data_IF_905203476544
#
_entry.id   IF_905203476544
#
_cell.length_a   1.000
_cell.length_b   1.000
_cell.length_c   1.000
_cell.angle_alpha   90.00
_cell.angle_beta   90.00
_cell.angle_gamma   90.00
#
_symmetry.space_group_name_H-M   'P 1'
#
loop_
_entity.id
_entity.type
_entity.pdbx_description
1 polymer ?
#
# COMPACT_ATOMS: atom_id res chain seq x y z
N UNK A 1 -12.32 -10.14 53.33
CA UNK A 1 -11.83 -9.12 52.94
C UNK A 1 -10.78 -9.95 51.89
N UNK A 2 -10.33 -10.32 51.70
CA UNK A 2 -9.49 -11.42 50.92
C UNK A 2 -10.02 -12.19 49.33
N UNK A 3 -11.29 -12.27 49.25
CA UNK A 3 -11.89 -12.25 47.98
C UNK A 3 -12.89 -11.20 47.55
N UNK A 4 -12.53 -10.06 47.90
CA UNK A 4 -13.07 -8.71 47.98
C UNK A 4 -11.75 -7.93 47.05
N UNK A 5 -10.37 -8.27 47.30
CA UNK A 5 -9.61 -7.70 46.38
C UNK A 5 -9.22 -8.34 45.45
N UNK A 6 -9.62 -9.93 45.77
CA UNK A 6 -9.24 -11.15 44.58
C UNK A 6 -9.79 -10.78 43.45
N UNK A 7 -11.61 -10.97 43.51
CA UNK A 7 -12.18 -10.44 41.89
C UNK A 7 -11.63 -9.32 41.04
N UNK A 8 -11.03 -8.12 41.92
CA UNK A 8 -10.97 -6.87 40.63
C UNK A 8 -9.31 -7.05 40.29
N UNK A 9 -8.84 -7.54 41.09
CA UNK A 9 -7.26 -7.73 40.67
C UNK A 9 -7.34 -9.04 39.39
N UNK A 10 -8.28 -10.00 39.53
CA UNK A 10 -8.34 -11.39 38.70
C UNK A 10 -8.94 -10.38 37.39
N UNK A 11 -9.67 -9.48 37.33
CA UNK A 11 -10.40 -9.08 36.51
C UNK A 11 -9.50 -7.53 35.06
N UNK A 12 -8.42 -7.23 36.49
CA UNK A 12 -7.59 -5.67 36.17
C UNK A 12 -6.38 -7.14 35.36
N UNK A 13 -6.02 -8.23 36.15
CA UNK A 13 -5.32 -9.28 34.71
C UNK A 13 -5.41 -9.74 33.72
N UNK A 14 -6.58 -9.97 34.08
CA UNK A 14 -7.26 -10.75 33.02
C UNK A 14 -7.82 -9.47 31.49
N UNK A 15 -7.75 -8.43 32.16
CA UNK A 15 -8.24 -6.93 31.14
C UNK A 15 -6.64 -6.68 30.48
N UNK A 16 -5.81 -6.45 31.48
CA UNK A 16 -4.12 -6.40 31.07
C UNK A 16 -3.82 -7.64 29.73
N UNK A 17 -4.34 -8.79 30.39
CA UNK A 17 -4.14 -10.37 28.91
C UNK A 17 -4.57 -9.91 27.88
N UNK A 18 -5.80 -9.94 27.92
CA UNK A 18 -6.90 -9.16 26.25
C UNK A 18 -5.99 -8.41 25.84
N UNK A 19 -5.59 -6.82 26.37
CA UNK A 19 -4.92 -6.07 25.81
C UNK A 19 -3.67 -6.14 25.24
N UNK A 20 -2.93 -7.36 25.81
CA UNK A 20 -1.70 -7.84 25.34
C UNK A 20 -1.65 -8.74 24.39
N UNK A 21 -2.73 -9.54 24.10
CA UNK A 21 -3.15 -9.96 23.02
C UNK A 21 -3.97 -9.68 21.67
N UNK A 22 -4.34 -8.44 21.75
CA UNK A 22 -4.89 -7.21 20.99
C UNK A 22 -3.54 -6.68 20.49
N UNK A 23 -2.13 -6.76 21.44
CA UNK A 23 -1.21 -6.28 20.51
C UNK A 23 -0.43 -7.55 19.48
N UNK A 24 -1.23 -8.01 18.79
CA UNK A 24 -0.49 -8.85 17.55
C UNK A 24 -0.22 -7.78 16.58
N UNK A 25 1.04 -7.70 16.62
CA UNK A 25 2.31 -7.04 15.65
C UNK A 25 2.00 -7.62 14.65
N UNK A 26 1.39 -7.91 13.65
CA UNK A 26 1.85 -8.93 12.43
C UNK A 26 3.31 -8.27 11.53
N UNK A 27 4.35 -9.03 12.53
CA UNK A 27 5.64 -8.59 11.71
C UNK A 27 5.61 -9.37 10.32
N UNK A 28 4.77 -9.56 9.96
CA UNK A 28 4.44 -10.24 8.74
C UNK A 28 3.86 -9.57 7.42
N UNK A 29 4.14 -7.97 7.89
CA UNK A 29 3.69 -7.40 6.18
C UNK A 29 4.82 -6.17 6.02
N UNK A 30 5.67 -6.84 5.75
CA UNK A 30 7.01 -5.48 5.09
C UNK A 30 7.89 -6.19 3.87
N UNK A 31 7.24 -6.95 3.49
CA UNK A 31 7.61 -8.51 2.07
C UNK A 31 7.06 -7.29 1.33
N UNK A 32 8.67 -6.78 0.39
CA UNK A 32 7.90 -6.37 -1.06
C UNK A 32 7.62 -7.03 -1.87
N UNK A 33 7.14 -8.42 -1.93
CA UNK A 33 6.99 -9.82 -2.75
C UNK A 33 6.66 -9.24 -3.56
N UNK A 34 6.46 -9.47 -5.46
CA UNK A 34 5.70 -8.94 -6.11
C UNK A 34 4.39 -10.27 -5.89
N UNK A 35 3.59 -9.68 -6.42
CA UNK A 35 2.10 -10.37 -6.05
C UNK A 35 1.88 -11.16 -7.36
N UNK A 36 1.59 -10.25 -8.26
CA UNK A 36 0.77 -10.38 -9.81
C UNK A 36 1.03 -9.11 -10.64
N UNK A 37 0.95 -9.16 -11.79
CA UNK A 37 1.01 -8.14 -12.84
C UNK A 37 -0.07 -8.79 -14.03
N UNK A 38 -0.63 -7.91 -14.41
CA UNK A 38 -1.34 -7.84 -16.45
C UNK A 38 -1.21 -7.04 -17.04
N UNK A 39 -0.75 -7.45 -18.35
CA UNK A 39 -0.15 -7.14 -19.45
C UNK A 39 -1.54 -6.89 -20.50
N UNK A 40 -1.63 -6.13 -21.47
CA UNK A 40 -2.05 -6.41 -22.62
C UNK A 40 -1.63 -7.00 -23.45
N UNK A 41 -2.01 -8.06 -24.06
CA UNK A 41 -1.17 -9.14 -24.95
C UNK A 41 -1.24 -8.65 -26.55
N UNK A 42 -2.90 -7.90 -26.75
CA UNK A 42 -3.41 -7.24 -27.97
C UNK A 42 -3.10 -6.20 -28.11
N UNK A 43 -2.56 -4.93 -27.29
CA UNK A 43 -2.32 -3.67 -27.66
C UNK A 43 -0.91 -3.28 -27.24
N UNK A 44 0.52 -3.75 -27.95
CA UNK A 44 1.60 -3.68 -28.14
C UNK A 44 1.93 -2.28 -28.36
N UNK A 45 2.20 -1.64 -28.04
CA UNK A 45 3.08 -0.15 -28.28
C UNK A 45 4.47 -0.48 -29.13
N UNK A 46 4.45 0.61 -30.11
CA UNK A 46 6.19 0.67 -30.97
C UNK A 46 7.06 1.03 -30.20
N UNK A 47 8.20 0.24 -30.13
CA UNK A 47 9.61 0.53 -29.03
C UNK A 47 9.57 1.95 -30.03
N UNK A 48 10.27 3.05 -29.01
CA UNK A 48 10.38 4.33 -29.46
C UNK A 48 9.51 5.51 -29.91
N UNK A 49 7.94 4.83 -29.53
CA UNK A 49 6.84 5.92 -29.43
C UNK A 49 6.75 6.91 -28.79
N UNK A 50 6.05 8.02 -28.89
CA UNK A 50 5.53 8.55 -28.19
C UNK A 50 4.76 8.26 -26.70
N UNK A 51 4.23 7.40 -26.97
CA UNK A 51 3.37 6.67 -25.80
C UNK A 51 4.62 5.85 -25.08
N UNK A 52 5.61 5.33 -25.34
CA UNK A 52 6.65 4.66 -24.40
C UNK A 52 7.13 5.78 -23.86
N UNK A 53 7.51 7.00 -24.42
CA UNK A 53 8.24 8.30 -23.98
C UNK A 53 7.14 9.20 -22.30
N UNK A 54 6.02 9.00 -23.14
CA UNK A 54 5.10 9.20 -22.15
C UNK A 54 4.68 8.41 -21.12
N UNK A 55 5.15 7.04 -21.40
CA UNK A 55 5.01 6.10 -19.99
C UNK A 55 5.66 6.41 -19.61
N UNK A 56 6.87 6.08 -20.16
CA UNK A 56 8.23 6.41 -18.58
C UNK A 56 8.01 7.61 -18.27
N UNK A 57 7.40 8.87 -18.60
CA UNK A 57 7.12 10.54 -17.66
C UNK A 57 6.40 9.51 -16.44
N UNK A 58 5.00 8.84 -16.84
CA UNK A 58 3.95 8.81 -15.63
C UNK A 58 4.88 8.31 -14.82
N UNK A 59 5.91 7.07 -15.26
CA UNK A 59 6.51 6.09 -13.77
C UNK A 59 7.66 6.98 -13.16
N UNK A 60 8.28 7.78 -13.40
CA UNK A 60 8.84 9.12 -12.97
C UNK A 60 8.32 9.67 -12.28
N UNK A 61 7.26 10.30 -12.64
CA UNK A 61 6.15 11.33 -11.68
C UNK A 61 5.64 10.30 -10.83
N UNK A 62 5.20 9.22 -10.94
CA UNK A 62 4.48 8.35 -9.85
C UNK A 62 5.54 8.14 -8.48
N UNK A 63 6.46 7.36 -8.98
CA UNK A 63 7.82 6.82 -8.25
C UNK A 63 8.30 8.00 -7.51
N UNK A 64 7.74 9.38 -8.26
CA UNK A 64 8.19 10.98 -7.22
C UNK A 64 6.95 11.68 -6.51
N UNK A 65 5.59 11.25 -7.09
CA UNK A 65 4.51 12.01 -6.03
C UNK A 65 3.82 11.24 -5.78
N UNK A 66 3.96 9.55 -5.22
CA UNK A 66 2.98 8.63 -4.75
C UNK A 66 3.90 8.93 -3.17
N UNK A 67 5.05 8.69 -3.07
CA UNK A 67 5.06 8.23 -1.60
C UNK A 67 4.75 9.32 -0.30
N UNK A 68 4.80 10.48 -1.19
CA UNK A 68 4.35 11.27 0.55
C UNK A 68 3.30 11.35 1.04
N UNK A 69 2.16 10.76 -0.12
CA UNK A 69 0.48 11.13 0.33
C UNK A 69 0.67 9.06 0.62
N UNK A 70 1.18 8.48 0.28
CA UNK A 70 0.65 6.99 -0.14
C UNK A 70 0.17 7.17 -1.57
N UNK A 71 -0.54 7.93 -2.45
CA UNK A 71 -1.12 7.93 -3.44
C UNK A 71 -1.26 9.07 -4.69
N UNK A 72 -1.08 9.09 -5.99
CA UNK A 72 -0.78 9.96 -6.79
C UNK A 72 -1.82 9.32 -8.22
N UNK A 73 -2.04 10.58 -8.80
CA UNK A 73 -2.65 9.59 -10.34
C UNK A 73 -1.86 10.85 -11.10
N UNK A 74 -1.87 10.03 -12.63
CA UNK A 74 -0.62 11.47 -13.64
C UNK A 74 -1.21 11.04 -14.75
N UNK A 75 -1.43 12.03 -15.72
CA UNK A 75 -2.47 11.72 -17.13
C UNK A 75 -1.37 12.36 -18.33
N UNK A 76 -0.38 11.80 -18.90
CA UNK A 76 1.14 12.81 -19.86
C UNK A 76 0.14 12.11 -21.37
N UNK A 77 1.11 13.14 -22.12
CA UNK A 77 0.14 13.06 -23.57
C UNK A 77 -1.06 13.36 -23.99
N UNK A 78 -1.74 13.40 -25.21
CA UNK A 78 -2.35 13.65 -25.89
C UNK A 78 -2.87 12.94 -26.94
N UNK A 79 -4.27 12.43 -27.17
CA UNK A 79 -4.48 11.08 -28.23
C UNK A 79 -4.23 9.57 -28.23
N UNK A 80 -4.03 9.41 -29.00
CA UNK A 80 -3.30 7.49 -29.33
C UNK A 80 -1.78 7.63 -28.33
N UNK A 81 -1.11 8.76 -28.59
CA UNK A 81 -0.50 8.75 -27.16
C UNK A 81 -0.04 9.08 -25.68
N UNK A 82 -1.64 9.16 -25.51
CA UNK A 82 -2.16 9.65 -23.76
C UNK A 82 -1.64 8.14 -23.11
N UNK A 83 -1.64 8.42 -21.82
CA UNK A 83 -1.13 7.65 -20.96
C UNK A 83 -1.94 7.80 -19.53
N UNK A 84 -2.20 7.20 -19.08
CA UNK A 84 -2.99 7.23 -17.43
C UNK A 84 -2.18 6.19 -16.57
N UNK A 85 -1.70 6.58 -15.54
CA UNK A 85 -1.05 5.80 -14.84
C UNK A 85 -1.67 6.80 -12.77
N UNK A 86 -2.07 5.47 -11.89
CA UNK A 86 -2.30 5.37 -10.88
C UNK A 86 -1.14 4.71 -9.85
N UNK A 87 -0.71 5.25 -8.47
CA UNK A 87 0.03 4.40 -8.18
C UNK A 87 -0.41 4.76 -6.24
N UNK A 88 -0.81 3.41 -5.74
CA UNK A 88 -1.58 3.49 -4.57
C UNK A 88 -0.32 2.28 -3.62
N UNK A 89 -0.22 3.23 -2.51
CA UNK A 89 0.53 2.25 -1.21
C UNK A 89 -0.56 1.83 -0.61
N UNK A 90 0.08 0.94 0.53
CA UNK A 90 -0.96 0.48 1.42
C UNK A 90 -1.24 1.85 2.35
N UNK A 91 -2.30 2.26 3.10
CA UNK A 91 -2.75 2.91 3.78
C UNK A 91 -2.21 2.71 5.14
N UNK A 92 -1.81 1.70 5.59
CA UNK A 92 -1.36 1.14 7.09
C UNK A 92 0.22 1.17 6.97
N UNK A 93 0.92 2.17 6.46
CA UNK A 93 2.19 1.55 6.15
C UNK A 93 2.84 3.03 6.23
N UNK A 94 3.64 3.72 7.30
CA UNK A 94 4.60 4.68 7.34
C UNK A 94 5.58 4.75 6.93
#
# INVERSE_FOLDING_TARGET
IVYSVMVPTLLRVGFLLLLLLSFHVDLGMSTNDYIDSRCNVTANYTGGSKFEWNMHGVFTILTKDAPPSGFANVTKGKGLERVYGLAQCRGDVD
#
